data_IF_486589431362
#
_entry.id   IF_486589431362
#
_cell.length_a   1.000
_cell.length_b   1.000
_cell.length_c   1.000
_cell.angle_alpha   90.00
_cell.angle_beta   90.00
_cell.angle_gamma   90.00
#
_symmetry.space_group_name_H-M   'P 1'
#
loop_
_entity.id
_entity.type
_entity.pdbx_description
1 polymer ?
#
# COMPACT_ATOMS: atom_id res chain seq x y z
N UNK A 1 11.06 5.68 -20.67
CA UNK A 1 10.35 6.92 -20.10
C UNK A 1 9.00 6.67 -19.20
N UNK A 2 9.05 7.65 -18.07
CA UNK A 2 8.08 7.20 -17.58
C UNK A 2 6.45 7.51 -17.62
N UNK A 3 5.47 6.95 -17.82
CA UNK A 3 4.47 6.68 -18.25
C UNK A 3 3.41 6.97 -16.47
N UNK A 4 3.88 7.84 -15.65
CA UNK A 4 3.32 7.99 -14.20
C UNK A 4 2.20 9.41 -14.63
N UNK A 5 3.20 10.50 -15.39
CA UNK A 5 1.98 11.39 -15.84
C UNK A 5 0.20 10.61 -16.64
N UNK A 6 0.05 9.65 -16.60
CA UNK A 6 -0.81 8.49 -16.60
C UNK A 6 -1.94 8.74 -15.75
N UNK A 7 -1.45 8.98 -14.72
CA UNK A 7 -1.94 9.08 -13.20
C UNK A 7 -2.70 10.40 -13.26
N UNK A 8 -4.36 10.28 -13.28
CA UNK A 8 -4.94 11.63 -13.00
C UNK A 8 -4.18 12.57 -12.37
N UNK A 9 -4.63 14.09 -12.67
CA UNK A 9 -4.21 14.97 -12.14
C UNK A 9 -4.93 14.84 -10.33
N UNK A 10 -6.42 15.11 -10.59
CA UNK A 10 -7.03 14.62 -9.42
C UNK A 10 -7.06 13.80 -8.51
N UNK A 11 -6.05 12.40 -8.61
CA UNK A 11 -5.63 11.48 -7.81
C UNK A 11 -4.06 11.86 -7.43
N UNK A 12 -3.38 12.55 -8.42
CA UNK A 12 -1.97 12.65 -7.95
C UNK A 12 -1.35 14.20 -7.46
N UNK A 13 -2.33 14.95 -6.84
CA UNK A 13 -2.69 16.35 -6.28
C UNK A 13 -3.00 15.57 -5.17
N UNK A 14 -4.11 14.36 -4.75
CA UNK A 14 -4.02 14.06 -3.49
C UNK A 14 -3.45 12.65 -2.98
N UNK A 15 -2.57 11.97 -4.12
CA UNK A 15 -1.92 10.96 -3.60
C UNK A 15 -0.26 10.96 -3.74
N UNK A 16 0.96 10.62 -3.00
CA UNK A 16 2.14 10.71 -3.58
C UNK A 16 1.99 9.28 -4.11
N UNK A 17 2.93 9.40 -5.70
CA UNK A 17 2.80 8.34 -6.59
C UNK A 17 3.86 7.97 -7.00
N UNK A 18 4.38 6.94 -7.19
CA UNK A 18 5.60 6.59 -7.85
C UNK A 18 5.19 5.66 -8.46
N UNK A 19 6.20 4.92 -10.12
CA UNK A 19 6.03 3.68 -10.43
C UNK A 19 7.40 3.10 -10.91
N UNK A 20 7.27 1.94 -11.60
CA UNK A 20 8.54 1.18 -12.08
C UNK A 20 7.71 0.26 -12.78
N UNK A 21 8.90 0.68 -13.89
CA UNK A 21 9.01 -0.25 -15.74
C UNK A 21 7.21 -0.22 -16.32
N UNK A 22 7.14 1.13 -15.74
CA UNK A 22 5.83 2.00 -16.73
C UNK A 22 4.61 1.05 -16.14
N UNK A 23 4.42 0.89 -15.11
CA UNK A 23 3.36 0.03 -14.61
C UNK A 23 1.81 1.06 -14.44
N UNK A 24 1.83 2.05 -14.84
CA UNK A 24 0.89 2.72 -15.21
C UNK A 24 0.53 2.64 -16.63
N UNK A 25 0.97 2.07 -17.59
CA UNK A 25 0.88 2.26 -18.87
C UNK A 25 0.71 0.75 -19.29
N UNK A 26 0.87 -0.25 -18.42
CA UNK A 26 0.60 -1.62 -18.19
C UNK A 26 -1.03 -1.60 -18.06
N UNK A 27 -1.00 -0.89 -16.66
CA UNK A 27 -2.54 -0.85 -16.16
C UNK A 27 -3.37 -0.10 -17.79
N UNK A 28 -3.13 1.41 -17.71
CA UNK A 28 -4.33 1.76 -19.13
C UNK A 28 -4.00 0.94 -20.25
N UNK A 29 -3.29 0.32 -20.53
CA UNK A 29 -2.99 -0.73 -21.94
C UNK A 29 -4.11 -2.02 -21.75
N UNK A 30 -3.34 -2.43 -20.86
CA UNK A 30 -3.43 -4.43 -20.79
C UNK A 30 -4.98 -4.61 -19.24
N UNK A 31 -4.85 -3.55 -18.52
CA UNK A 31 -5.80 -3.50 -17.55
C UNK A 31 -7.05 -2.35 -17.26
N UNK A 32 -7.47 -1.62 -18.38
CA UNK A 32 -8.03 -0.28 -18.63
C UNK A 32 -9.56 -0.62 -17.42
N UNK A 33 -10.10 -1.31 -17.59
CA UNK A 33 -11.44 -1.71 -16.51
C UNK A 33 -10.53 -1.83 -15.07
N UNK A 34 -9.67 -2.41 -14.83
CA UNK A 34 -9.20 -2.83 -13.37
C UNK A 34 -8.72 -1.43 -12.81
N UNK A 35 -8.22 -0.60 -14.04
CA UNK A 35 -7.56 0.82 -13.71
C UNK A 35 -8.74 1.85 -13.75
N UNK A 36 -9.71 1.77 -14.07
CA UNK A 36 -10.63 2.80 -13.99
C UNK A 36 -11.21 2.29 -12.48
N UNK A 37 -11.38 1.01 -12.42
CA UNK A 37 -12.24 1.01 -10.63
C UNK A 37 -11.20 1.05 -10.00
N UNK A 38 -9.81 0.72 -9.67
CA UNK A 38 -9.39 1.20 -9.04
C UNK A 38 -8.93 2.83 -9.05
N UNK A 39 -8.85 3.39 -9.56
CA UNK A 39 -9.14 4.93 -9.45
C UNK A 39 -9.99 5.33 -8.83
N UNK A 40 -11.24 4.68 -9.58
CA UNK A 40 -12.84 5.09 -8.89
C UNK A 40 -12.36 5.02 -7.14
N UNK A 41 -12.29 4.02 -6.93
CA UNK A 41 -11.61 3.74 -5.29
C UNK A 41 -11.21 4.92 -4.96
N UNK A 42 -10.08 5.02 -5.33
CA UNK A 42 -9.08 6.16 -4.95
C UNK A 42 -9.41 7.39 -4.86
N UNK A 43 -10.80 7.58 -5.64
CA UNK A 43 -11.25 9.16 -5.64
C UNK A 43 -12.36 9.13 -3.80
N UNK A 44 -13.04 7.87 -4.41
CA UNK A 44 -13.80 7.51 -2.70
C UNK A 44 -13.15 7.91 -1.79
N UNK A 45 -11.93 7.30 -1.50
CA UNK A 45 -11.37 7.23 -0.23
C UNK A 45 -11.42 8.19 0.37
N UNK A 46 -11.06 8.82 1.50
CA UNK A 46 -11.23 9.65 2.98
C UNK A 46 -10.04 9.14 3.92
N UNK A 47 -9.39 9.65 4.41
CA UNK A 47 -8.38 9.27 5.88
C UNK A 47 -8.98 10.20 6.48
N UNK A 48 -9.91 9.46 7.87
CA UNK A 48 -11.01 10.08 8.90
C UNK A 48 -10.30 10.23 9.66
N UNK A 49 -10.49 11.37 11.10
CA UNK A 49 -9.98 11.82 12.40
C UNK A 49 -10.58 10.39 13.04
N UNK A 50 -11.57 9.91 12.97
CA UNK A 50 -12.31 8.85 13.92
C UNK A 50 -12.09 7.41 13.45
N UNK A 51 -11.46 7.30 12.16
CA UNK A 51 -10.83 5.98 11.99
C UNK A 51 -9.04 5.90 12.31
N UNK A 52 -9.03 6.94 13.05
CA UNK A 52 -7.15 7.10 13.58
C UNK A 52 -7.64 6.70 15.17
N UNK A 53 -8.78 7.16 15.58
CA UNK A 53 -8.97 7.24 17.27
C UNK A 53 -9.63 5.89 17.52
N UNK A 54 -10.57 5.35 16.42
CA UNK A 54 -10.55 4.33 16.94
C UNK A 54 -10.17 2.92 17.38
N UNK A 55 -10.66 2.33 18.72
CA UNK A 55 -9.79 1.06 19.50
C UNK A 55 -9.59 0.08 18.58
N UNK A 56 -8.56 -0.50 18.17
CA UNK A 56 -8.58 -1.72 17.66
C UNK A 56 -6.83 -1.87 17.14
N UNK A 57 -6.51 -3.37 16.94
CA UNK A 57 -5.31 -3.28 16.12
C UNK A 57 -5.17 -4.03 14.61
N UNK A 58 -6.30 -4.49 14.47
CA UNK A 58 -5.99 -5.17 12.95
C UNK A 58 -6.82 -4.19 12.21
N UNK A 59 -6.53 -4.32 10.46
CA UNK A 59 -6.83 -3.93 9.13
C UNK A 59 -7.89 -2.65 9.51
N UNK A 60 -7.38 -1.66 10.13
CA UNK A 60 -8.60 -0.21 10.70
C UNK A 60 -9.81 -0.30 9.84
N UNK A 61 -10.72 0.45 9.81
CA UNK A 61 -12.05 0.59 9.17
C UNK A 61 -11.50 1.80 7.64
N UNK A 62 -10.65 2.31 8.07
CA UNK A 62 -9.45 3.30 6.98
C UNK A 62 -9.40 1.89 5.42
N UNK A 63 -9.01 0.66 6.03
CA UNK A 63 -8.46 -0.01 4.67
C UNK A 63 -9.46 -0.87 4.26
N UNK A 64 -10.55 -1.35 5.13
CA UNK A 64 -12.13 -1.67 4.71
C UNK A 64 -12.68 -0.57 4.46
N UNK A 65 -12.78 0.54 3.92
CA UNK A 65 -13.26 1.72 2.71
C UNK A 65 -12.50 1.08 1.37
N UNK A 66 -11.16 1.00 1.68
CA UNK A 66 -11.16 0.89 -0.12
C UNK A 66 -11.28 -0.82 -0.45
N UNK A 67 -10.83 -1.48 0.40
CA UNK A 67 -11.13 -3.13 0.16
C UNK A 67 -12.87 -3.26 -0.12
N UNK A 68 -13.53 -2.44 0.50
CA UNK A 68 -15.27 -2.45 0.20
C UNK A 68 -15.40 -2.27 -0.99
N UNK A 69 -14.97 -1.16 -1.95
CA UNK A 69 -14.82 -0.61 -3.20
C UNK A 69 -14.62 -1.28 -4.16
N UNK A 70 -12.93 -1.52 -3.74
CA UNK A 70 -12.99 -2.86 -4.61
C UNK A 70 -13.81 -4.32 -4.55
N UNK A 71 -13.74 -5.07 -3.78
CA UNK A 71 -14.58 -6.09 -3.23
C UNK A 71 -16.07 -5.57 -4.36
N UNK A 72 -16.80 -4.65 -4.48
CA UNK A 72 -17.98 -4.24 -5.28
C UNK A 72 -17.87 -4.61 -6.79
N UNK A 73 -16.61 -4.38 -7.53
CA UNK A 73 -16.28 -4.69 -8.45
C UNK A 73 -15.80 -5.71 -8.51
N UNK A 74 -16.22 -7.27 -7.74
CA UNK A 74 -15.26 -7.88 -8.05
C UNK A 74 -13.78 -8.58 -7.53
N UNK A 75 -13.03 -7.66 -6.98
CA UNK A 75 -11.80 -7.69 -6.68
C UNK A 75 -11.68 -8.74 -5.11
N UNK A 76 -10.70 -9.79 -5.19
CA UNK A 76 -11.03 -11.11 -4.27
C UNK A 76 -9.93 -10.88 -3.54
N UNK A 77 -9.51 -11.36 -2.28
CA UNK A 77 -8.44 -11.61 -1.44
C UNK A 77 -7.99 -13.16 -2.47
N UNK A 78 -6.84 -13.10 -2.34
CA UNK A 78 -6.21 -14.15 -3.36
C UNK A 78 -5.24 -14.94 -3.11
N UNK A 79 -5.59 -16.34 -2.42
CA UNK A 79 -3.57 -17.29 -2.39
C UNK A 79 -3.82 -18.08 -3.64
N UNK A 80 -2.47 -17.66 -3.80
CA UNK A 80 -1.96 -18.75 -5.20
C UNK A 80 -0.87 -19.61 -4.47
N UNK A 81 -1.75 -20.95 -4.68
CA UNK A 81 -0.65 -22.26 -4.71
C UNK A 81 0.30 -22.20 -5.60
N UNK A 82 1.66 -22.17 -5.12
CA UNK A 82 2.71 -22.24 -6.46
C UNK A 82 3.27 -23.45 -5.98
N UNK A 83 3.82 -24.12 -7.08
CA UNK A 83 5.16 -25.11 -6.67
C UNK A 83 6.23 -25.37 -8.14
N UNK A 84 7.49 -25.88 -7.40
CA UNK A 84 8.07 -26.22 -8.76
C UNK A 84 8.30 -27.80 -8.63
N UNK A 85 8.42 -28.52 -9.88
CA UNK A 85 8.23 -29.63 -10.07
C UNK A 85 8.96 -29.58 -11.18
N UNK A 86 10.13 -31.04 -10.58
CA UNK A 86 10.87 -30.81 -11.17
C UNK A 86 11.31 -32.84 -11.47
N UNK A 87 11.03 -33.30 -12.65
CA UNK A 87 10.63 -35.04 -12.89
C UNK A 87 9.46 -34.96 -11.75
N UNK A 88 10.06 -36.33 -10.99
CA UNK A 88 8.71 -36.30 -10.61
C UNK A 88 8.48 -35.93 -8.77
N UNK A 89 9.54 -34.63 -8.73
CA UNK A 89 9.88 -34.30 -7.45
C UNK A 89 8.95 -32.85 -7.00
N UNK A 90 8.21 -32.99 -6.56
CA UNK A 90 7.48 -31.69 -6.13
C UNK A 90 7.82 -30.87 -4.71
N UNK A 91 7.98 -29.53 -5.16
CA UNK A 91 8.62 -28.29 -4.04
C UNK A 91 7.74 -27.35 -4.13
N UNK A 92 6.93 -27.24 -2.88
CA UNK A 92 5.81 -26.40 -2.70
C UNK A 92 6.48 -25.05 -2.78
N UNK A 93 6.17 -24.19 -3.06
CA UNK A 93 6.48 -22.40 -3.17
C UNK A 93 5.52 -21.91 -2.22
N UNK A 94 6.03 -21.24 -0.92
CA UNK A 94 4.96 -20.66 -0.22
C UNK A 94 4.94 -19.40 -1.08
N UNK A 95 3.42 -18.98 -0.87
CA UNK A 95 3.07 -17.49 -0.91
C UNK A 95 2.16 -16.98 -0.14
N UNK A 96 2.10 -15.37 -0.37
CA UNK A 96 1.34 -14.93 0.69
C UNK A 96 0.04 -14.50 -0.55
N UNK A 97 -0.84 -14.39 0.56
CA UNK A 97 -2.33 -13.99 0.03
C UNK A 97 -2.18 -12.29 -0.74
N UNK A 98 -2.84 -11.94 -1.67
CA UNK A 98 -2.69 -10.69 -2.19
C UNK A 98 -4.14 -10.17 -1.51
N UNK A 99 -4.31 -9.11 -0.94
CA UNK A 99 -5.61 -8.35 -0.76
C UNK A 99 -6.65 -8.47 -1.67
N UNK A 100 -6.28 -7.70 -2.53
CA UNK A 100 -6.97 -7.16 -3.59
C UNK A 100 -6.15 -7.69 -4.87
N UNK A 101 -6.81 -9.00 -5.46
CA UNK A 101 -6.61 -9.58 -7.14
C UNK A 101 -8.24 -9.50 -8.00
N UNK A 102 -7.77 -9.16 -9.38
CA UNK A 102 -7.92 -8.99 -9.96
C UNK A 102 -7.99 -9.09 -11.46
N UNK A 103 -8.01 -10.28 -12.36
CA UNK A 103 -7.59 -10.30 -13.74
C UNK A 103 -5.88 -10.17 -13.95
N UNK A 104 -5.72 -10.31 -13.14
CA UNK A 104 -3.43 -10.16 -12.87
C UNK A 104 -2.81 -9.26 -12.85
N UNK A 105 -3.68 -8.45 -12.06
CA UNK A 105 -3.23 -7.65 -11.27
C UNK A 105 -3.16 -7.24 -9.44
N UNK A 106 -2.40 -7.84 -8.86
CA UNK A 106 -2.26 -7.61 -7.48
C UNK A 106 -2.50 -5.91 -6.73
N UNK A 107 -3.14 -6.09 -5.71
CA UNK A 107 -2.91 -4.50 -4.89
C UNK A 107 -3.27 -5.24 -3.65
N UNK A 108 -2.24 -4.47 -2.94
CA UNK A 108 -1.96 -4.58 -1.19
C UNK A 108 -2.24 -3.53 -0.62
N UNK A 109 -2.98 -3.40 0.28
CA UNK A 109 -3.08 -2.46 1.41
C UNK A 109 -2.27 -2.52 2.52
N UNK A 110 -1.22 -1.29 2.58
CA UNK A 110 -0.27 -1.70 3.52
C UNK A 110 -0.55 -0.71 4.42
N UNK A 111 -1.12 -1.10 5.70
CA UNK A 111 -1.73 0.29 6.21
C UNK A 111 -1.26 -0.15 7.75
N UNK A 112 0.35 0.58 8.26
CA UNK A 112 0.58 0.56 9.58
C UNK A 112 1.22 -0.54 10.06
N UNK A 113 1.43 -2.03 9.22
CA UNK A 113 1.75 -2.83 10.01
C UNK A 113 3.28 -2.59 10.08
N UNK A 114 3.81 -3.17 11.00
CA UNK A 114 5.42 -3.42 11.32
C UNK A 114 5.87 -4.63 10.68
N UNK A 115 7.43 -4.09 10.46
CA UNK A 115 8.49 -5.25 9.45
C UNK A 115 8.04 -6.54 9.41
N UNK A 116 8.05 -7.42 8.32
CA UNK A 116 8.87 -7.16 7.27
C UNK A 116 7.80 -7.33 5.89
N UNK A 117 7.01 -6.29 6.16
CA UNK A 117 5.64 -6.46 5.15
C UNK A 117 5.61 -5.78 3.94
N UNK A 118 6.38 -5.10 3.60
CA UNK A 118 6.85 -4.35 2.09
C UNK A 118 7.27 -5.45 1.11
N UNK A 119 8.85 -5.97 2.22
CA UNK A 119 9.88 -7.39 1.56
C UNK A 119 9.07 -8.37 1.19
N UNK A 120 8.09 -8.57 2.16
CA UNK A 120 7.23 -9.85 1.98
C UNK A 120 6.04 -9.75 0.66
N UNK A 121 5.55 -8.76 0.60
CA UNK A 121 4.55 -8.05 -0.71
C UNK A 121 5.50 -7.78 -1.77
N UNK A 122 6.42 -7.20 -1.51
CA UNK A 122 7.44 -7.05 -2.99
C UNK A 122 7.96 -8.60 -3.31
N UNK A 123 8.47 -9.59 -2.96
CA UNK A 123 8.48 -10.34 -3.27
C UNK A 123 7.44 -11.51 -3.54
N UNK A 124 6.36 -11.22 -3.30
CA UNK A 124 4.87 -12.02 -3.34
C UNK A 124 4.80 -11.46 -5.22
N UNK A 125 4.82 -10.27 -5.24
CA UNK A 125 4.76 -9.84 -6.76
C UNK A 125 6.01 -9.87 -7.50
N UNK A 126 7.08 -9.94 -7.40
CA UNK A 126 7.96 -10.91 -8.13
C UNK A 126 7.83 -12.01 -8.53
N UNK A 127 7.26 -13.14 -7.53
CA UNK A 127 7.23 -14.46 -7.69
C UNK A 127 5.93 -14.63 -8.94
N UNK A 128 5.16 -13.85 -8.42
CA UNK A 128 3.90 -13.99 -8.96
C UNK A 128 3.90 -13.16 -10.86
N UNK A 129 4.61 -12.72 -10.62
CA UNK A 129 4.70 -11.85 -11.98
C UNK A 129 6.16 -12.88 -12.99
N UNK A 130 7.01 -13.58 -12.29
CA UNK A 130 7.89 -14.66 -12.92
C UNK A 130 7.08 -15.75 -13.27
N UNK A 131 5.89 -16.18 -12.59
CA UNK A 131 5.26 -17.05 -13.00
C UNK A 131 4.05 -16.78 -13.98
N UNK A 132 3.96 -15.63 -14.39
CA UNK A 132 3.42 -15.00 -15.39
C UNK A 132 1.35 -15.40 -14.62
N UNK A 133 1.59 -14.97 -13.24
CA UNK A 133 0.08 -14.97 -12.94
C UNK A 133 -0.34 -13.62 -12.41
N UNK A 134 0.74 -12.60 -12.23
CA UNK A 134 0.56 -10.82 -12.50
C UNK A 134 0.91 -10.31 -13.09
N UNK A 135 0.32 -9.31 -13.77
CA UNK A 135 0.89 -8.55 -14.81
C UNK A 135 1.46 -7.38 -14.18
N UNK A 136 0.98 -6.58 -13.14
CA UNK A 136 1.02 -5.65 -11.81
C UNK A 136 0.88 -5.32 -10.95
N UNK A 137 1.95 -5.18 -9.94
CA UNK A 137 1.56 -4.90 -8.50
C UNK A 137 1.15 -3.12 -8.29
N UNK A 138 0.22 -3.81 -7.39
CA UNK A 138 0.11 -1.98 -6.71
C UNK A 138 0.13 -1.72 -5.06
N UNK A 139 0.70 -1.03 -4.95
CA UNK A 139 0.91 -0.94 -3.47
C UNK A 139 0.18 0.58 -2.92
N UNK A 140 -1.10 0.57 -1.81
CA UNK A 140 -1.33 1.33 -1.17
C UNK A 140 -0.83 1.81 0.07
N UNK A 141 -0.20 2.76 0.55
CA UNK A 141 0.42 3.15 1.56
C UNK A 141 0.41 4.48 2.11
N UNK A 142 0.59 4.79 3.03
CA UNK A 142 0.61 6.05 3.82
C UNK A 142 2.01 6.68 3.51
N UNK A 143 1.72 8.23 2.67
CA UNK A 143 2.81 9.07 2.94
C UNK A 143 3.66 8.95 4.32
N UNK A 144 4.74 9.49 4.93
CA UNK A 144 5.23 9.90 5.99
C UNK A 144 5.06 11.27 6.74
N UNK A 145 4.00 12.55 5.82
CA UNK A 145 3.83 13.63 5.90
C UNK A 145 2.42 13.72 6.82
N UNK A 146 1.81 12.20 7.15
CA UNK A 146 0.87 11.45 7.75
C UNK A 146 1.12 11.56 9.25
N UNK A 147 2.49 11.57 9.48
CA UNK A 147 3.07 11.78 10.70
C UNK A 147 2.80 12.86 11.88
N UNK A 148 2.61 14.00 11.47
CA UNK A 148 2.07 15.26 11.89
C UNK A 148 0.28 15.19 12.14
N UNK A 149 -0.06 14.83 11.30
CA UNK A 149 -1.78 14.39 11.24
C UNK A 149 -1.40 13.67 12.94
N UNK A 150 -0.97 12.49 13.26
CA UNK A 150 -1.10 11.38 14.09
C UNK A 150 -0.47 11.61 15.26
N UNK A 151 0.42 12.74 15.52
CA UNK A 151 1.09 13.17 16.43
C UNK A 151 -0.34 14.53 17.15
N UNK A 152 -0.85 15.26 16.34
CA UNK A 152 -1.69 16.03 16.45
C UNK A 152 -2.72 15.53 16.77
N UNK A 153 -3.00 14.10 16.74
CA UNK A 153 -4.28 13.28 17.40
C UNK A 153 -4.17 12.24 18.33
N UNK A 154 -2.68 12.52 19.22
CA UNK A 154 -2.30 11.95 20.04
C UNK A 154 -2.06 10.18 19.95
N UNK A 155 -1.64 9.66 18.61
CA UNK A 155 -1.45 8.78 17.81
C UNK A 155 -0.43 8.54 17.46
N UNK A 156 0.59 9.11 17.45
CA UNK A 156 2.21 9.57 16.97
C UNK A 156 3.43 8.07 16.89
N UNK A 157 2.88 7.98 18.21
CA UNK A 157 3.76 6.67 18.94
C UNK A 157 3.24 5.40 17.97
N UNK A 158 1.63 5.09 17.45
CA UNK A 158 1.28 3.91 17.13
C UNK A 158 1.37 3.94 16.00
N UNK A 159 2.14 5.19 15.28
CA UNK A 159 2.22 5.01 13.93
C UNK A 159 3.21 5.51 13.47
N UNK A 160 4.57 5.38 14.34
CA UNK A 160 5.69 6.30 14.34
C UNK A 160 6.68 5.04 13.25
N UNK A 161 7.86 5.13 13.17
CA UNK A 161 9.40 4.85 12.73
C UNK A 161 8.77 3.28 12.22
N UNK A 162 8.64 2.79 12.83
CA UNK A 162 8.41 0.92 12.92
C UNK A 162 7.40 0.56 12.11
N UNK A 163 7.07 1.36 11.53
CA UNK A 163 5.87 0.70 10.89
C UNK A 163 5.48 1.22 9.49
N UNK A 164 4.86 0.65 8.55
CA UNK A 164 4.82 0.60 7.19
C UNK A 164 4.62 1.87 7.17
N UNK A 165 5.10 2.72 5.78
CA UNK A 165 5.04 4.19 4.98
C UNK A 165 5.60 4.61 4.12
N UNK A 166 5.77 5.40 3.40
CA UNK A 166 6.12 5.88 1.78
C UNK A 166 7.64 5.66 1.86
N UNK A 167 8.65 6.20 2.70
CA UNK A 167 10.03 6.47 3.17
C UNK A 167 10.89 4.99 3.47
N UNK A 168 9.81 4.19 4.02
CA UNK A 168 10.89 2.62 4.24
C UNK A 168 9.99 1.71 2.91
N UNK A 169 9.16 2.26 2.06
CA UNK A 169 9.17 1.31 0.59
C UNK A 169 9.88 2.01 0.11
N UNK A 170 10.09 2.95 -0.44
CA UNK A 170 10.76 3.31 -1.78
C UNK A 170 12.36 2.94 -1.79
N UNK A 171 13.25 2.90 -0.56
CA UNK A 171 14.35 1.86 -0.72
C UNK A 171 14.38 0.78 -0.93
N UNK A 172 13.28 -0.05 -0.81
CA UNK A 172 13.07 -1.35 -1.10
C UNK A 172 12.53 -1.54 -2.27
N UNK A 173 11.78 -0.98 -3.34
CA UNK A 173 11.80 -1.03 -4.57
C UNK A 173 12.86 -0.48 -5.12
N UNK A 174 13.36 0.33 -5.03
CA UNK A 174 14.97 1.11 -5.69
C UNK A 174 16.00 0.21 -5.55
N UNK A 175 15.81 -1.21 -4.34
CA UNK A 175 16.91 -1.63 -3.95
C UNK A 175 16.70 -3.34 -4.74
N UNK A 176 14.97 -3.22 -5.56
CA UNK A 176 15.11 -4.12 -6.33
C UNK A 176 14.28 -5.12 -5.88
N UNK A 177 13.28 -5.00 -4.75
CA UNK A 177 12.65 -6.17 -4.09
C UNK A 177 11.01 -6.15 -5.10
N UNK A 178 10.92 -5.61 -5.54
CA UNK A 178 9.95 -6.32 -6.90
C UNK A 178 10.50 -6.74 -8.22
N UNK A 179 12.03 -7.04 -8.11
CA UNK A 179 12.30 -7.66 -9.25
C UNK A 179 12.11 -7.23 -10.22
N UNK A 180 11.26 -8.37 -11.70
CA UNK A 180 10.77 -8.11 -12.89
C UNK A 180 9.81 -7.24 -13.13
N UNK A 181 9.00 -7.57 -11.76
CA UNK A 181 7.35 -6.67 -11.82
C UNK A 181 7.13 -5.39 -11.83
N UNK A 182 6.29 -4.74 -12.88
CA UNK A 182 5.85 -3.43 -13.06
C UNK A 182 5.02 -3.05 -11.66
N UNK A 183 5.34 -1.86 -11.25
CA UNK A 183 5.12 -1.52 -9.24
C UNK A 183 4.13 0.12 -9.84
N UNK A 184 2.83 -0.13 -9.23
CA UNK A 184 2.43 1.60 -8.92
C UNK A 184 2.07 1.63 -7.36
N UNK A 185 2.35 2.44 -6.81
CA UNK A 185 2.51 3.32 -5.33
C UNK A 185 1.70 4.34 -5.81
N UNK A 186 0.91 4.11 -4.22
CA UNK A 186 -0.08 5.21 -4.12
C UNK A 186 0.29 6.02 -2.65
N UNK A 187 0.47 6.80 -2.20
CA UNK A 187 1.05 6.85 -0.71
C UNK A 187 -0.56 7.79 -0.31
N UNK A 188 -1.01 7.63 0.29
CA UNK A 188 -2.37 8.64 1.21
C UNK A 188 -1.71 9.51 1.24
N UNK A 189 -2.01 10.89 1.00
CA UNK A 189 -1.85 12.12 1.49
C UNK A 189 -2.67 13.32 2.58
N UNK A 190 -1.60 14.16 3.01
CA UNK A 190 -2.54 14.67 3.86
C UNK A 190 -4.14 15.30 4.08
N UNK A 191 -4.13 15.61 2.25
CA UNK A 191 -4.98 16.57 1.89
C UNK A 191 -6.32 15.88 1.67
N UNK A 192 -6.36 13.96 1.87
CA UNK A 192 -7.26 13.00 2.00
C UNK A 192 -7.56 13.24 3.60
N UNK A 193 -7.33 13.91 4.19
CA UNK A 193 -7.55 14.18 5.99
C UNK A 193 -8.97 14.74 5.73
N UNK A 194 -9.84 14.20 6.66
CA UNK A 194 -10.85 14.90 7.45
C UNK A 194 -10.94 14.77 8.88
N UNK A 195 -11.01 15.74 9.54
CA UNK A 195 -11.30 16.01 11.12
C UNK A 195 -12.75 15.99 10.95
N UNK A 196 -13.47 14.50 11.41
CA UNK A 196 -14.72 14.25 11.45
C UNK A 196 -15.33 14.16 12.77
N UNK A 197 -14.58 14.44 13.63
CA UNK A 197 -14.31 14.45 15.30
C UNK A 197 -14.29 15.81 15.85
N UNK A 198 -15.23 16.08 16.85
CA UNK A 198 -15.14 17.16 17.81
C UNK A 198 -13.59 17.44 18.53
N UNK A 199 -13.17 18.78 18.50
CA UNK A 199 -11.86 18.78 18.70
C UNK A 199 -11.77 18.34 20.45
N UNK A 200 -13.14 18.57 21.23
CA UNK A 200 -13.00 18.18 22.57
C UNK A 200 -12.68 16.26 22.84
N UNK A 201 -12.83 16.06 21.72
CA UNK A 201 -12.34 14.42 21.79
C UNK A 201 -11.17 14.06 21.30
N UNK A 202 -10.11 15.00 20.79
CA UNK A 202 -8.98 14.71 20.21
C UNK A 202 -8.06 14.58 21.65
N UNK A 203 -7.35 13.56 21.85
CA UNK A 203 -6.70 13.31 22.75
C UNK A 203 -5.65 14.60 22.93
N UNK A 204 -4.59 15.13 23.63
CA UNK A 204 -3.34 16.46 23.75
C UNK A 204 -2.72 15.50 23.08
N UNK A 205 -1.62 16.04 22.63
CA UNK A 205 -0.51 15.58 21.54
C UNK A 205 0.43 14.45 23.10
N UNK A 206 1.12 13.92 22.70
CA UNK A 206 1.77 12.89 23.37
C UNK A 206 3.20 13.87 23.06
N UNK A 207 3.46 14.96 23.98
CA UNK A 207 4.81 15.52 24.30
C UNK A 207 5.80 15.02 25.25
N UNK A 208 6.32 13.66 24.27
CA UNK A 208 7.17 12.93 24.49
C UNK A 208 8.29 12.83 23.13
N UNK A 209 9.15 13.63 22.69
CA UNK A 209 9.82 13.60 21.33
C UNK A 209 10.53 12.43 21.74
N UNK A 210 10.64 11.13 21.15
CA UNK A 210 11.41 10.54 21.23
C UNK A 210 12.32 10.68 20.16
N UNK A 211 13.52 11.86 20.35
CA UNK A 211 14.77 11.64 18.94
C UNK A 211 15.41 10.62 19.14
N UNK A 212 15.20 9.49 19.30
CA UNK A 212 16.30 8.71 19.61
C UNK A 212 15.64 7.64 18.02
N UNK A 213 16.03 7.29 17.28
CA UNK A 213 16.21 5.85 16.42
C UNK A 213 16.47 6.02 14.68
N UNK A 214 17.93 7.32 14.48
CA UNK A 214 18.30 7.84 13.77
C UNK A 214 19.84 7.07 14.12
N UNK A 215 19.98 5.98 13.76
CA UNK A 215 21.59 5.24 13.55
C UNK A 215 21.00 3.87 13.23
N UNK A 216 20.98 3.63 12.45
CA UNK A 216 21.67 1.61 11.82
C UNK A 216 21.16 1.10 10.74
N UNK A 217 21.57 1.94 9.35
CA UNK A 217 20.91 1.01 8.32
C UNK A 217 22.51 1.68 7.49
N UNK A 218 23.81 1.73 7.84
CA UNK A 218 24.81 2.15 7.02
C UNK A 218 25.64 1.00 7.49
N UNK A 219 25.32 -0.04 6.98
CA UNK A 219 26.38 -1.55 6.62
C UNK A 219 25.98 -2.22 5.22
#
# INVERSE_FOLDING_TARGET
MSTLHLVPEDISSLYETHEWRNAAGVLLTAHPKEWAEILEALRGFRFRASDVLAPGKNKSDLAKGLDSALLRHGWRETQFQTAVKVDDVVRESPTHKVDCYKNRVALEVEWNNKDPFFDRDLNNFRLLFDLNVIDVGIILTRCSELQAIFNRLGKGKSYGNSTTHMKKLIPRIMGGGGGGCPILVFGIGAKLFVEDVPRAEIPPPNDSTDESDDDESER
#
